data_IF_522888082962
#
_entry.id   IF_522888082962
#
_cell.length_a   1.000
_cell.length_b   1.000
_cell.length_c   1.000
_cell.angle_alpha   90.00
_cell.angle_beta   90.00
_cell.angle_gamma   90.00
#
_symmetry.space_group_name_H-M   'P 1'
#
loop_
_entity.id
_entity.type
_entity.pdbx_description
1 polymer ?
#
# COMPACT_ATOMS: atom_id res chain seq x y z
N UNK A 1 3.88 0.51 -22.83
CA UNK A 1 4.69 1.17 -23.48
C UNK A 1 4.11 2.80 -22.88
N UNK A 2 5.32 3.26 -21.85
CA UNK A 2 5.11 4.41 -21.35
C UNK A 2 5.00 5.72 -22.02
N UNK A 3 3.75 6.44 -21.93
CA UNK A 3 3.36 7.97 -22.62
C UNK A 3 4.20 8.63 -21.78
N UNK A 4 5.37 9.21 -22.09
CA UNK A 4 6.02 10.18 -21.64
C UNK A 4 5.49 11.42 -23.06
N UNK A 5 5.69 12.74 -22.40
CA UNK A 5 5.26 13.88 -23.73
C UNK A 5 6.87 14.03 -24.33
N UNK A 6 6.94 13.63 -25.50
CA UNK A 6 8.34 14.15 -26.27
C UNK A 6 8.57 15.58 -26.42
N UNK A 7 9.89 15.77 -25.73
CA UNK A 7 10.26 17.32 -25.50
C UNK A 7 10.83 17.22 -27.54
N UNK A 8 10.09 18.31 -28.27
CA UNK A 8 10.17 18.58 -29.97
C UNK A 8 11.57 18.62 -29.89
N UNK A 9 12.55 17.38 -30.11
CA UNK A 9 13.73 17.29 -31.05
C UNK A 9 13.89 15.78 -31.52
N UNK A 10 13.38 15.49 -33.32
CA UNK A 10 13.52 14.30 -33.67
C UNK A 10 14.10 13.28 -33.00
N UNK A 11 13.15 12.42 -32.77
CA UNK A 11 13.03 11.32 -33.09
C UNK A 11 14.75 10.31 -32.90
N UNK A 12 14.54 9.65 -31.30
CA UNK A 12 15.03 8.70 -31.10
C UNK A 12 14.36 7.63 -30.08
N UNK A 13 13.98 6.65 -31.01
CA UNK A 13 13.46 5.51 -29.46
C UNK A 13 14.96 4.77 -28.86
N UNK A 14 15.46 5.83 -27.71
CA UNK A 14 15.73 5.30 -26.61
C UNK A 14 14.68 4.08 -25.80
N UNK A 15 15.58 3.13 -25.85
CA UNK A 15 14.73 2.02 -25.25
C UNK A 15 14.96 3.19 -23.46
N UNK A 16 14.02 3.58 -22.98
CA UNK A 16 14.10 4.17 -21.85
C UNK A 16 14.01 2.56 -20.62
N UNK A 17 15.00 2.52 -19.73
CA UNK A 17 14.49 2.24 -18.83
C UNK A 17 13.70 2.23 -18.19
N UNK A 18 12.80 1.12 -17.59
CA UNK A 18 11.66 0.97 -17.00
C UNK A 18 11.95 1.61 -15.83
N UNK A 19 12.90 1.34 -14.94
CA UNK A 19 13.17 2.47 -13.53
C UNK A 19 13.08 4.25 -14.17
N UNK A 20 13.80 4.43 -15.06
CA UNK A 20 13.57 6.00 -15.40
C UNK A 20 12.02 6.33 -16.06
N UNK A 21 11.53 5.29 -16.91
CA UNK A 21 9.89 5.92 -17.00
C UNK A 21 9.59 6.01 -15.67
N UNK A 22 9.79 5.33 -15.05
CA UNK A 22 8.39 5.40 -13.66
C UNK A 22 9.20 7.02 -12.81
N UNK A 23 10.45 7.63 -13.07
CA UNK A 23 10.52 8.31 -12.61
C UNK A 23 10.56 9.32 -13.03
N UNK A 24 10.27 9.64 -14.63
CA UNK A 24 9.58 10.84 -15.35
C UNK A 24 8.05 10.66 -15.29
N UNK A 25 7.32 9.63 -15.12
CA UNK A 25 5.83 9.78 -15.17
C UNK A 25 5.70 10.13 -13.49
N UNK A 26 6.43 9.68 -12.10
CA UNK A 26 6.66 10.14 -11.08
C UNK A 26 6.48 11.64 -10.64
N UNK A 27 7.62 11.97 -11.29
CA UNK A 27 7.79 13.88 -11.55
C UNK A 27 6.67 14.71 -12.14
N UNK A 28 6.06 13.72 -13.33
CA UNK A 28 4.94 14.49 -14.23
C UNK A 28 4.02 14.38 -13.37
N UNK A 29 3.78 13.27 -12.61
CA UNK A 29 2.55 13.48 -11.35
C UNK A 29 2.72 14.29 -10.15
N UNK A 30 3.65 14.34 -10.21
CA UNK A 30 4.35 15.52 -9.05
C UNK A 30 3.81 17.17 -9.09
N UNK A 31 4.18 17.50 -10.28
CA UNK A 31 4.05 18.94 -11.04
C UNK A 31 2.61 18.98 -11.75
N UNK A 32 2.06 17.80 -12.00
CA UNK A 32 0.42 17.90 -12.92
C UNK A 32 -0.78 19.35 -11.66
N UNK A 33 -1.19 20.00 -12.82
CA UNK A 33 -1.97 20.75 -12.49
C UNK A 33 -3.35 20.45 -13.10
N UNK A 34 -4.50 19.82 -12.44
CA UNK A 34 -4.87 20.19 -10.87
C UNK A 34 -4.54 18.85 -10.29
N UNK A 35 -3.86 19.42 -8.61
CA UNK A 35 -3.39 18.40 -8.03
C UNK A 35 -4.42 17.27 -7.74
N UNK A 36 -5.90 17.80 -7.75
CA UNK A 36 -7.21 16.87 -7.28
C UNK A 36 -7.01 15.64 -8.75
N UNK A 37 -6.85 15.96 -9.54
CA UNK A 37 -6.86 14.80 -10.48
C UNK A 37 -6.29 13.33 -10.13
N UNK A 38 -4.57 14.00 -9.93
CA UNK A 38 -3.44 12.81 -9.61
C UNK A 38 -3.95 12.21 -7.90
N UNK A 39 -4.52 13.14 -7.59
CA UNK A 39 -4.43 12.59 -5.31
C UNK A 39 -4.21 11.29 -5.15
N UNK A 40 -5.22 10.29 -5.47
CA UNK A 40 -4.97 9.12 -5.98
C UNK A 40 -3.93 8.20 -6.76
N UNK A 41 -3.32 8.55 -7.37
CA UNK A 41 -1.90 8.41 -7.73
C UNK A 41 -0.64 8.76 -6.80
N UNK A 42 -0.74 10.03 -6.05
CA UNK A 42 0.58 10.39 -5.57
C UNK A 42 0.43 9.75 -3.98
N UNK A 43 -1.00 9.77 -3.25
CA UNK A 43 -1.26 9.14 -2.06
C UNK A 43 -1.59 8.12 -1.60
N UNK A 44 -1.33 7.13 -2.41
CA UNK A 44 -2.25 5.68 -2.87
C UNK A 44 -1.51 4.94 -1.86
N UNK A 45 -0.42 4.97 -1.88
CA UNK A 45 0.83 3.82 -1.14
C UNK A 45 0.75 4.06 -0.02
N UNK A 46 0.97 5.51 0.75
CA UNK A 46 0.43 6.09 2.09
C UNK A 46 -0.81 5.54 2.60
N UNK A 47 -2.11 6.01 1.51
CA UNK A 47 -3.54 5.08 2.26
C UNK A 47 -2.92 3.87 2.28
N UNK A 48 -2.57 2.81 1.72
CA UNK A 48 -2.35 1.25 1.72
C UNK A 48 -1.13 0.65 2.82
N UNK A 49 -0.64 1.90 3.27
CA UNK A 49 -0.24 1.87 4.78
C UNK A 49 -0.07 2.41 5.82
N UNK A 50 -1.40 3.19 5.35
CA UNK A 50 -2.52 3.98 7.18
C UNK A 50 -3.69 2.67 7.06
N UNK A 51 -3.86 2.10 5.89
CA UNK A 51 -4.73 0.64 6.02
C UNK A 51 -4.11 -0.51 6.99
N UNK A 52 -2.77 -0.95 6.32
CA UNK A 52 -2.62 -1.80 7.17
C UNK A 52 -1.85 -2.19 8.81
N UNK A 53 -1.11 -0.73 8.58
CA UNK A 53 -1.03 0.11 10.04
C UNK A 53 -2.33 -0.12 11.58
N UNK A 54 -3.53 0.47 10.75
CA UNK A 54 -4.23 0.60 11.24
C UNK A 54 -5.04 -1.22 12.13
N UNK A 55 -4.55 -1.43 10.73
CA UNK A 55 -5.19 -3.53 11.20
C UNK A 55 -3.88 -3.61 12.35
N UNK A 56 -2.61 -3.47 12.07
CA UNK A 56 -1.79 -4.02 12.79
C UNK A 56 -2.28 -3.65 14.25
N UNK A 57 -2.43 -2.35 14.47
CA UNK A 57 -2.43 -1.65 15.41
C UNK A 57 -3.74 -2.56 16.37
N UNK A 58 -4.95 -2.69 15.19
CA UNK A 58 -6.11 -3.38 15.95
C UNK A 58 -5.71 -4.49 16.58
N UNK A 59 -4.82 -5.56 15.93
CA UNK A 59 -4.36 -7.00 16.19
C UNK A 59 -3.41 -6.63 17.26
N UNK A 60 -2.55 -6.22 17.59
CA UNK A 60 -1.86 -5.84 18.93
C UNK A 60 -2.67 -5.42 19.74
N UNK A 61 -3.71 -4.61 19.84
CA UNK A 61 -4.25 -4.74 20.93
C UNK A 61 -5.02 -5.47 21.65
N UNK A 62 -5.29 -6.84 20.12
CA UNK A 62 -6.33 -7.97 21.26
C UNK A 62 -5.00 -8.86 21.83
N UNK A 63 -4.26 -8.67 21.21
CA UNK A 63 -3.05 -9.85 22.04
C UNK A 63 -2.43 -8.97 23.29
N UNK A 64 -2.39 -7.79 23.44
CA UNK A 64 -2.02 -7.25 25.20
C UNK A 64 -3.02 -7.07 25.54
N UNK A 65 -4.71 -7.01 25.17
CA UNK A 65 -6.23 -7.28 26.35
C UNK A 65 -5.53 -8.82 26.79
N UNK A 66 -5.41 -9.86 25.81
CA UNK A 66 -5.41 -11.40 26.88
C UNK A 66 -4.61 -11.65 27.32
N UNK A 67 -2.89 -11.10 27.11
CA UNK A 67 -1.98 -10.88 28.60
C UNK A 67 -2.13 -9.79 28.98
N UNK A 68 -3.19 -8.85 29.49
CA UNK A 68 -3.35 -8.00 30.52
C UNK A 68 -1.73 -7.00 30.50
N UNK A 69 -1.46 -6.79 29.13
CA UNK A 69 0.24 -6.06 29.58
C UNK A 69 0.16 -4.38 30.19
N UNK A 70 -1.32 -3.88 29.88
CA UNK A 70 -1.89 -2.61 30.33
C UNK A 70 -0.76 -1.38 29.49
N UNK A 71 -0.25 -0.65 30.30
CA UNK A 71 0.95 -0.13 29.88
C UNK A 71 1.81 -0.33 29.66
N UNK A 72 2.83 -1.49 30.04
CA UNK A 72 4.26 -1.82 30.11
C UNK A 72 4.37 -1.86 28.50
N UNK A 73 5.23 -1.45 28.03
CA UNK A 73 5.36 -1.63 26.43
C UNK A 73 4.70 -1.25 25.52
N UNK A 74 3.35 -0.71 26.10
CA UNK A 74 2.01 0.11 24.61
C UNK A 74 3.09 0.61 23.65
N UNK A 75 3.77 1.56 24.15
CA UNK A 75 4.16 2.58 23.16
C UNK A 75 4.74 1.91 21.94
N UNK A 76 6.16 1.17 22.61
CA UNK A 76 6.91 0.50 21.54
C UNK A 76 6.31 -0.75 20.54
N UNK A 77 5.30 -1.66 21.27
CA UNK A 77 4.75 -2.51 20.62
C UNK A 77 3.97 -1.96 19.49
N UNK A 78 3.01 -1.07 20.11
CA UNK A 78 1.92 -0.43 18.83
C UNK A 78 2.56 0.39 17.81
N UNK A 79 4.00 0.99 17.94
CA UNK A 79 4.97 1.62 16.90
C UNK A 79 5.48 0.71 16.27
N UNK A 80 5.82 -0.50 16.96
CA UNK A 80 6.34 -1.50 16.22
C UNK A 80 5.58 -2.51 15.13
N UNK A 81 4.58 -2.60 15.59
CA UNK A 81 3.20 -3.51 14.80
C UNK A 81 2.67 -2.31 14.10
N UNK A 82 2.56 -0.86 13.96
CA UNK A 82 1.61 -0.39 13.48
C UNK A 82 2.77 0.25 11.85
N UNK A 83 4.07 1.04 12.57
CA UNK A 83 5.13 1.39 11.78
C UNK A 83 5.53 0.10 10.48
N UNK A 84 5.89 -0.91 11.36
CA UNK A 84 6.53 -1.79 10.29
C UNK A 84 6.07 -2.72 8.73
N UNK A 85 4.32 -3.08 9.41
CA UNK A 85 3.74 -3.46 8.22
C UNK A 85 3.25 -2.34 7.66
N UNK A 86 2.89 -0.82 7.88
CA UNK A 86 2.11 0.06 7.48
C UNK A 86 3.60 0.11 6.12
N UNK A 87 4.91 0.52 6.71
CA UNK A 87 5.94 0.84 5.81
C UNK A 87 5.99 -0.19 4.45
N UNK A 88 6.05 -1.67 4.60
CA UNK A 88 6.26 -2.84 3.61
C UNK A 88 5.47 -2.53 3.26
N UNK A 89 3.74 -2.56 3.08
CA UNK A 89 2.72 -1.83 2.68
C UNK A 89 2.52 -1.05 1.84
N UNK A 90 3.17 -0.28 2.57
CA UNK A 90 2.96 0.79 0.95
C UNK A 90 4.34 0.56 0.32
N UNK A 91 5.42 0.00 0.42
CA UNK A 91 6.08 -0.30 -0.05
C UNK A 91 6.28 -1.77 -1.58
N UNK A 92 5.11 -2.28 -0.81
CA UNK A 92 4.92 -3.26 -1.52
C UNK A 92 3.14 -2.80 -2.54
N UNK A 93 2.56 -1.61 -2.10
CA UNK A 93 1.46 -1.12 -2.67
C UNK A 93 2.48 0.13 -4.41
N UNK A 94 3.35 0.05 -3.72
CA UNK A 94 4.05 1.45 -4.53
C UNK A 94 4.65 0.43 -6.21
N UNK A 95 5.23 -0.58 -5.76
CA UNK A 95 6.12 -1.69 -6.37
C UNK A 95 5.12 -2.73 -7.51
N UNK A 96 4.13 -3.13 -6.34
CA UNK A 96 3.44 -4.11 -7.29
C UNK A 96 1.91 -3.57 -7.89
N UNK A 97 1.76 -2.45 -7.52
CA UNK A 97 0.17 -1.72 -8.28
C UNK A 97 0.68 -0.12 -8.66
N UNK A 98 0.98 0.31 -7.86
CA UNK A 98 1.24 1.87 -8.48
C UNK A 98 2.27 1.71 -9.98
N UNK A 99 3.38 1.30 -9.73
CA UNK A 99 4.37 1.22 -11.07
C UNK A 99 3.41 0.53 -12.30
N UNK A 100 2.75 -0.56 -12.10
CA UNK A 100 1.84 -1.14 -13.43
C UNK A 100 1.26 -0.30 -13.50
N UNK A 101 1.10 0.70 -13.00
CA UNK A 101 -0.61 1.39 -13.46
C UNK A 101 0.54 2.81 -13.73
N UNK A 102 1.54 2.86 -13.57
CA UNK A 102 2.02 4.13 -13.91
C UNK A 102 2.50 4.02 -15.30
N UNK A 103 2.99 2.66 -15.80
CA UNK A 103 4.22 1.76 -17.23
C UNK A 103 2.88 1.62 -18.22
N UNK A 104 1.15 1.39 -17.65
CA UNK A 104 0.66 0.68 -18.46
C UNK A 104 0.20 -0.61 -18.73
N UNK A 105 1.29 -0.89 -17.86
CA UNK A 105 1.53 -2.43 -17.84
C UNK A 105 0.22 -3.47 -17.47
N UNK A 106 -0.91 -2.70 -16.97
CA UNK A 106 -2.29 -3.42 -16.74
C UNK A 106 -2.90 -4.17 -17.37
N UNK A 107 -2.46 -5.42 -18.02
CA UNK A 107 -3.22 -6.30 -18.95
C UNK A 107 -4.07 -7.50 -18.67
N UNK A 108 -4.51 -7.01 -17.17
CA UNK A 108 -5.75 -7.70 -16.27
C UNK A 108 -5.77 -6.15 -15.11
N UNK A 109 -7.13 -5.95 -15.26
CA UNK A 109 -7.92 -4.98 -14.07
C UNK A 109 -8.06 -5.76 -12.82
N UNK A 110 -8.86 -6.68 -13.30
CA UNK A 110 -9.30 -8.26 -11.96
C UNK A 110 -8.08 -7.99 -11.55
N UNK A 111 -7.30 -8.83 -11.75
CA UNK A 111 -5.75 -9.46 -11.13
C UNK A 111 -5.15 -8.60 -10.03
N UNK A 112 -4.80 -6.73 -10.27
CA UNK A 112 -4.71 -5.58 -9.61
C UNK A 112 -5.61 -5.92 -8.56
N UNK A 113 -6.59 -5.47 -8.71
CA UNK A 113 -7.37 -5.31 -7.74
C UNK A 113 -7.27 -6.71 -6.58
N UNK A 114 -6.95 -8.11 -6.95
CA UNK A 114 -6.70 -8.68 -6.29
C UNK A 114 -5.25 -9.13 -5.56
N UNK A 115 -4.83 -8.65 -6.62
CA UNK A 115 -3.02 -8.57 -5.65
C UNK A 115 -2.69 -7.22 -4.71
N UNK A 116 -3.88 -6.14 -4.81
CA UNK A 116 -3.54 -5.33 -3.89
C UNK A 116 -4.16 -5.69 -2.95
N UNK A 117 -5.59 -6.44 -2.63
CA UNK A 117 -6.37 -6.64 -1.45
C UNK A 117 -5.55 -7.70 -0.92
N UNK A 118 -4.42 -8.72 -1.71
CA UNK A 118 -4.02 -9.91 -1.15
C UNK A 118 -2.64 -8.83 -0.19
N UNK A 119 -2.12 -8.15 -1.19
CA UNK A 119 -0.82 -7.45 -0.26
C UNK A 119 -1.31 -6.77 1.18
N UNK A 120 -2.14 -6.09 1.00
CA UNK A 120 -2.63 -4.92 2.09
C UNK A 120 -2.91 -6.12 3.28
N UNK A 121 -3.71 -7.39 3.12
CA UNK A 121 -4.14 -8.11 4.16
C UNK A 121 -2.97 -8.81 4.65
N UNK A 122 -2.10 -9.24 3.59
CA UNK A 122 -0.99 -10.41 4.06
C UNK A 122 0.61 -9.33 4.69
N UNK A 123 0.18 -7.93 4.61
CA UNK A 123 1.23 -7.28 5.68
C UNK A 123 0.11 -6.59 6.98
N UNK A 124 -0.84 -6.69 7.08
CA UNK A 124 -1.97 -5.38 7.57
C UNK A 124 -2.28 -6.63 8.76
N UNK A 125 -2.66 -7.81 8.18
CA UNK A 125 -3.56 -9.19 8.70
C UNK A 125 -2.52 -10.32 9.31
N UNK A 126 -2.29 -11.24 8.40
CA UNK A 126 -1.49 -12.10 8.61
C UNK A 126 -0.17 -11.78 9.05
N UNK A 127 0.70 -10.98 8.91
CA UNK A 127 2.13 -10.41 9.53
C UNK A 127 1.65 -9.79 10.87
N UNK A 128 0.95 -9.39 11.47
CA UNK A 128 0.84 -8.52 12.77
C UNK A 128 0.38 -10.34 13.69
N UNK A 129 -0.66 -10.98 12.98
CA UNK A 129 -1.41 -12.23 13.45
C UNK A 129 0.25 -12.84 14.31
N UNK A 130 1.14 -12.84 13.47
CA UNK A 130 1.97 -13.69 13.11
C UNK A 130 3.34 -13.15 14.35
N UNK A 131 3.40 -11.93 14.35
CA UNK A 131 4.31 -11.35 15.13
C UNK A 131 4.33 -10.66 16.51
N UNK A 132 2.89 -10.21 16.57
CA UNK A 132 2.23 -9.49 17.82
C UNK A 132 2.14 -10.75 18.98
N UNK A 133 1.75 -11.81 18.61
CA UNK A 133 2.15 -13.28 20.06
C UNK A 133 3.65 -13.01 20.13
N UNK A 134 4.83 -13.31 19.54
CA UNK A 134 6.03 -13.28 19.56
C UNK A 134 6.20 -12.05 20.66
N UNK A 135 6.22 -11.01 20.20
CA UNK A 135 6.11 -9.65 20.72
C UNK A 135 5.58 -9.32 21.79
N UNK A 136 4.78 -9.62 22.22
CA UNK A 136 3.79 -9.65 23.20
C UNK A 136 4.68 -10.59 24.45
N UNK A 137 4.63 -11.78 24.11
CA UNK A 137 5.26 -13.03 24.93
C UNK A 137 6.98 -12.80 25.47
N UNK A 138 7.25 -11.70 24.63
CA UNK A 138 8.89 -11.35 25.08
C UNK A 138 8.58 -10.73 25.97
N UNK A 139 7.64 -9.49 25.87
CA UNK A 139 7.71 -8.51 26.95
C UNK A 139 6.96 -8.94 27.93
N UNK A 140 6.12 -10.40 28.00
CA UNK A 140 5.23 -10.62 29.26
C UNK A 140 6.18 -11.56 30.03
N UNK A 141 7.44 -11.81 29.59
CA UNK A 141 8.74 -12.35 30.08
C UNK A 141 9.15 -11.72 30.92
N UNK A 142 9.82 -10.70 30.07
CA UNK A 142 10.94 -9.89 30.36
C UNK A 142 9.96 -8.93 31.87
N UNK A 143 8.75 -9.06 32.27
CA UNK A 143 8.06 -8.65 33.24
C UNK A 143 8.28 -9.92 34.73
N UNK A 144 7.94 -11.22 34.42
CA UNK A 144 8.23 -12.10 35.35
C UNK A 144 6.88 -12.79 35.04
N UNK A 145 6.03 -12.61 34.08
CA UNK A 145 4.80 -13.53 33.80
C UNK A 145 5.05 -14.99 33.68
N UNK A 146 4.17 -15.66 34.10
CA UNK A 146 4.70 -17.43 33.63
C UNK A 146 4.06 -17.05 32.17
N UNK A 147 4.86 -17.31 31.15
CA UNK A 147 4.46 -17.52 29.59
C UNK A 147 5.31 -18.82 29.12
N UNK A 148 4.71 -19.67 27.92
CA UNK A 148 5.21 -20.60 27.64
C UNK A 148 6.52 -20.40 26.86
N UNK A 149 7.85 -21.06 27.21
CA UNK A 149 8.86 -21.25 26.50
C UNK A 149 8.88 -21.43 25.09
N UNK A 150 9.60 -20.81 23.91
CA UNK A 150 9.67 -20.81 22.96
C UNK A 150 10.04 -22.05 22.37
N UNK A 151 10.36 -23.01 22.91
CA UNK A 151 10.30 -24.50 22.37
C UNK A 151 9.08 -25.37 22.84
N UNK A 152 7.91 -24.37 23.90
CA UNK A 152 6.69 -25.19 24.13
C UNK A 152 5.71 -24.94 22.82
N UNK A 153 6.58 -24.74 21.51
CA UNK A 153 5.17 -24.95 20.54
C UNK A 153 3.87 -25.36 20.48
N UNK A 154 3.53 -26.23 21.20
CA UNK A 154 2.03 -26.47 21.46
C UNK A 154 1.59 -25.71 22.35
N UNK A 155 1.92 -25.53 23.49
CA UNK A 155 1.60 -24.27 24.19
C UNK A 155 1.06 -22.89 23.47
N UNK A 156 2.03 -21.99 22.95
CA UNK A 156 2.11 -21.12 22.32
C UNK A 156 0.95 -21.24 21.21
N UNK A 157 0.36 -22.07 20.33
CA UNK A 157 -0.32 -22.58 19.18
C UNK A 157 -1.86 -22.47 19.87
N UNK A 158 -1.89 -23.09 21.39
CA UNK A 158 -2.68 -22.97 22.20
C UNK A 158 -3.28 -21.75 22.45
N UNK A 159 -2.20 -21.17 22.81
CA UNK A 159 -2.63 -18.82 23.12
C UNK A 159 -2.72 -18.96 22.46
N UNK A 160 -2.15 -18.89 20.80
CA UNK A 160 -2.52 -18.17 19.99
C UNK A 160 -3.85 -18.10 19.35
N UNK A 161 -4.14 -19.63 19.65
CA UNK A 161 -5.84 -20.15 18.71
C UNK A 161 -6.73 -19.44 19.90
N UNK A 162 -6.15 -19.38 21.26
CA UNK A 162 -7.32 -18.83 22.07
C UNK A 162 -7.46 -17.10 22.23
N UNK A 163 -6.22 -16.66 21.89
CA UNK A 163 -6.63 -15.12 21.63
C UNK A 163 -7.19 -14.62 19.91
N UNK A 164 -6.84 -15.72 19.17
CA UNK A 164 -7.63 -15.32 17.61
C UNK A 164 -9.04 -16.06 17.48
N UNK A 165 -9.62 -17.58 18.10
CA UNK A 165 -10.45 -17.71 17.70
C UNK A 165 -11.55 -16.46 18.80
N UNK A 166 -11.80 -16.45 19.69
CA UNK A 166 -13.00 -15.44 20.29
C UNK A 166 -13.40 -13.98 19.62
N UNK A 167 -12.18 -13.79 18.36
CA UNK A 167 -12.18 -12.88 17.99
C UNK A 167 -12.25 -12.59 15.65
N UNK A 168 -12.46 -13.88 15.84
CA UNK A 168 -12.44 -14.33 14.19
C UNK A 168 -13.53 -13.59 13.48
N UNK A 169 -14.23 -12.90 13.96
CA UNK A 169 -15.59 -12.14 13.07
C UNK A 169 -15.09 -10.74 13.28
N UNK A 170 -14.41 -10.90 14.10
CA UNK A 170 -13.21 -9.11 14.20
C UNK A 170 -12.26 -9.01 12.55
N UNK A 171 -11.70 -10.38 13.06
CA UNK A 171 -9.98 -10.16 12.00
C UNK A 171 -11.09 -10.68 10.35
N UNK A 172 -12.32 -11.20 10.37
CA UNK A 172 -12.58 -11.32 9.02
C UNK A 172 -13.45 -9.82 8.69
N UNK A 173 -13.50 -9.13 9.54
CA UNK A 173 -14.42 -7.87 9.23
C UNK A 173 -13.19 -6.73 8.58
N UNK A 174 -12.12 -6.94 9.90
CA UNK A 174 -10.83 -6.39 9.37
C UNK A 174 -10.17 -6.72 7.93
N UNK A 175 -10.52 -7.96 7.32
CA UNK A 175 -10.02 -8.85 6.02
C UNK A 175 -10.89 -7.82 4.64
N UNK A 176 -12.10 -8.26 5.20
CA UNK A 176 -12.99 -7.26 4.06
C UNK A 176 -13.05 -6.29 4.18
N UNK A 177 -12.97 -5.09 5.22
CA UNK A 177 -13.04 -3.72 5.41
C UNK A 177 -11.39 -3.34 3.80
N UNK A 178 -10.23 -4.14 4.73
CA UNK A 178 -9.20 -3.90 4.36
C UNK A 178 -8.81 -4.16 2.45
N UNK A 179 -9.69 -5.19 1.89
CA UNK A 179 -10.43 -5.32 0.85
C UNK A 179 -11.21 -4.24 -0.18
N UNK A 180 -11.72 -3.79 0.58
CA UNK A 180 -12.93 -3.25 -0.07
C UNK A 180 -12.44 -1.71 -0.32
N UNK A 181 -11.59 -0.77 0.79
CA UNK A 181 -10.71 0.22 1.22
C UNK A 181 -9.84 0.44 -0.16
N UNK A 182 -8.79 -0.95 -0.23
CA UNK A 182 -7.94 -0.61 -1.16
C UNK A 182 -8.17 -1.38 -2.09
N UNK A 183 -9.36 -1.65 -2.49
CA UNK A 183 -9.98 -1.27 -3.93
C UNK A 183 -10.33 -0.29 -4.79
N UNK A 184 -11.12 0.36 -3.97
CA UNK A 184 -11.73 1.57 -3.85
C UNK A 184 -10.50 2.38 -4.23
N UNK A 185 -9.27 2.57 -3.33
CA UNK A 185 -8.15 3.67 -3.96
C UNK A 185 -7.94 3.08 -5.02
N UNK A 186 -7.62 1.40 -5.47
CA UNK A 186 -7.07 1.59 -6.87
C UNK A 186 -8.07 1.42 -7.97
N UNK A 187 -8.91 1.58 -7.93
CA UNK A 187 -10.02 2.00 -8.70
C UNK A 187 -10.00 3.53 -9.25
N UNK A 188 -9.69 4.07 -8.26
CA UNK A 188 -9.37 5.58 -8.28
C UNK A 188 -7.85 5.85 -8.77
N UNK A 189 -6.88 5.00 -8.40
CA UNK A 189 -5.63 5.34 -9.16
C UNK A 189 -5.84 4.96 -10.56
N UNK A 190 -6.64 3.66 -11.14
CA UNK A 190 -6.13 3.75 -12.61
C UNK A 190 -7.35 4.73 -13.20
N UNK A 191 -8.04 4.99 -12.48
CA UNK A 191 -9.43 5.89 -13.04
C UNK A 191 -8.76 7.52 -13.06
N UNK A 192 -7.76 8.02 -12.33
CA UNK A 192 -6.99 8.92 -12.48
C UNK A 192 -6.05 8.92 -13.82
N UNK A 193 -5.36 7.76 -14.12
CA UNK A 193 -4.39 7.44 -14.81
C UNK A 193 -4.75 7.52 -16.22
N UNK A 194 -6.34 7.06 -16.29
CA UNK A 194 -6.70 6.86 -17.56
C UNK A 194 -7.08 8.30 -17.80
N UNK A 195 -7.26 9.17 -17.03
CA UNK A 195 -7.70 10.63 -17.90
C UNK A 195 -6.35 11.80 -18.03
N UNK A 196 -5.39 11.32 -16.90
CA UNK A 196 -4.12 11.83 -17.32
C UNK A 196 -3.56 11.84 -18.66
N UNK A 197 -4.18 9.99 -19.32
CA UNK A 197 -3.70 9.38 -20.75
C UNK A 197 -4.64 10.52 -21.85
N UNK A 198 -5.82 10.29 -21.69
CA UNK A 198 -6.49 11.23 -22.13
C UNK A 198 -6.71 12.85 -22.38
N UNK A 199 -6.33 13.22 -21.13
CA UNK A 199 -5.37 14.74 -21.44
C UNK A 199 -4.46 14.67 -22.41
N UNK A 200 -3.62 14.19 -22.33
CA UNK A 200 -2.34 13.87 -22.69
C UNK A 200 -2.22 13.64 -24.77
N UNK A 201 -3.20 12.83 -24.51
CA UNK A 201 -3.76 12.28 -26.12
C UNK A 201 -3.96 13.46 -26.97
N UNK A 202 -5.12 13.88 -26.06
CA UNK A 202 -5.62 15.25 -26.74
C UNK A 202 -4.80 15.96 -26.93
N UNK A 203 -3.65 17.18 -25.97
CA UNK A 203 -2.71 17.57 -26.43
C UNK A 203 -1.73 17.47 -27.44
N UNK A 204 -1.29 16.34 -27.66
CA UNK A 204 -0.64 15.55 -28.42
C UNK A 204 -1.58 15.79 -29.97
N UNK A 205 -2.81 15.55 -30.10
CA UNK A 205 -3.81 15.65 -30.97
C UNK A 205 -3.58 17.61 -31.64
N UNK A 206 -3.60 18.33 -30.42
CA UNK A 206 -3.71 19.69 -30.64
C UNK A 206 -2.61 20.13 -31.49
N UNK A 207 -1.24 19.30 -30.70
CA UNK A 207 -0.17 20.04 -31.50
C UNK A 207 0.23 19.86 -33.07
N UNK A 208 -0.10 18.22 -33.18
CA UNK A 208 0.01 18.11 -34.41
C UNK A 208 -1.07 18.77 -35.56
N UNK A 209 -1.89 19.06 -34.76
CA UNK A 209 -3.01 19.65 -35.94
C UNK A 209 -3.06 21.39 -35.81
N UNK A 210 -1.60 21.59 -34.82
CA UNK A 210 -1.31 23.45 -35.30
C UNK A 210 -1.57 24.03 -34.71
N UNK A 211 -2.60 23.49 -33.59
CA UNK A 211 -3.83 24.52 -33.13
C UNK A 211 -3.20 24.96 -31.53
N UNK A 212 -2.40 24.38 -30.96
CA UNK A 212 -1.45 25.13 -29.78
C UNK A 212 0.04 25.07 -30.13
N UNK A 213 0.78 26.16 -30.18
CA UNK A 213 2.43 25.57 -30.02
C UNK A 213 2.90 26.07 -28.62
N UNK A 214 3.93 24.62 -28.33
CA UNK A 214 4.30 24.75 -27.23
C UNK A 214 5.21 25.89 -26.25
N UNK A 215 5.44 27.29 -26.91
CA UNK A 215 5.06 27.77 -26.05
C UNK A 215 4.10 28.60 -24.74
N UNK A 216 3.09 28.37 -25.35
CA UNK A 216 2.08 28.55 -24.88
C UNK A 216 1.43 27.63 -23.48
N UNK A 217 2.07 26.28 -24.04
CA UNK A 217 1.91 25.31 -23.01
C UNK A 217 2.38 25.76 -21.46
N UNK A 218 4.02 25.76 -21.43
CA UNK A 218 5.13 26.56 -20.62
C UNK A 218 4.61 28.19 -19.85
N UNK A 219 3.59 28.66 -19.77
CA UNK A 219 3.42 30.02 -19.34
C UNK A 219 2.19 29.35 -18.40
#
# INVERSE_FOLDING_TARGET
>A
MALVPVTSEASSYYEISEKEAITVQNKLIKEWRPQREVLALRYGEHIAGLIAGATGMLINSIFRKNLKLRHHGAIFTTIALTATPGFIASMNHNYLITNPILLYENNCSTCLYSTASVSVNLCGVLFPLITSPTINLAIASTLGYRVPYIYEVREICKFWWSAVKPKSNFLLLSLVANAIMINIIVYKQMQSMDRVTDIILKIEQAINDGLISLETITQ
#
